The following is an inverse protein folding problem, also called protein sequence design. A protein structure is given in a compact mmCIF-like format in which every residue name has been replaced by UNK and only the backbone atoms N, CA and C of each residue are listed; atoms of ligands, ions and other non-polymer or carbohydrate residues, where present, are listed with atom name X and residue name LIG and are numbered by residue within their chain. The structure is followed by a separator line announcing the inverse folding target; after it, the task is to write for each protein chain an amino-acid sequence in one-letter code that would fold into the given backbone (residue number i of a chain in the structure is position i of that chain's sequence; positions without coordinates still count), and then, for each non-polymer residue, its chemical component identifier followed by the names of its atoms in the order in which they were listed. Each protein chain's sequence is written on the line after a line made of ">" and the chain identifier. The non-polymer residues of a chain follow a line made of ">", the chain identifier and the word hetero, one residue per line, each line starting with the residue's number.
data_IF_004182663636
#
_entry.id   IF_004182663636
#
_cell.length_a   1.000
_cell.length_b   1.000
_cell.length_c   1.000
_cell.angle_alpha   90.00
_cell.angle_beta   90.00
_cell.angle_gamma   90.00
#
_symmetry.space_group_name_H-M   'P 1'
#
loop_
_entity.id
_entity.type
_entity.pdbx_description
1 polymer ?
#
# COMPACT_ATOMS: atom_id res chain seq x y z
N UNK A 1 -11.56 -10.54 -2.38
CA UNK A 1 -10.38 -11.04 -1.27
C UNK A 1 -9.99 -9.36 -0.73
N UNK A 2 -10.94 -9.05 0.15
CA UNK A 2 -10.19 -8.14 1.35
C UNK A 2 -8.96 -8.20 2.29
N UNK A 3 -8.44 -7.14 2.33
CA UNK A 3 -7.91 -7.12 3.74
C UNK A 3 -7.81 -6.12 4.40
N UNK A 4 -8.16 -6.37 5.88
CA UNK A 4 -9.35 -4.84 6.64
C UNK A 4 -8.62 -4.68 7.87
N UNK A 5 -7.69 -3.31 7.84
CA UNK A 5 -7.36 -2.81 9.33
C UNK A 5 -8.12 -2.21 10.29
N UNK A 6 -8.50 -3.17 11.00
CA UNK A 6 -9.47 -2.81 11.65
C UNK A 6 -9.19 -2.48 13.31
N UNK A 7 -9.98 -1.50 13.94
CA UNK A 7 -9.55 -1.22 15.28
C UNK A 7 -11.13 -0.96 15.88
N UNK A 8 -10.74 -0.97 17.37
CA UNK A 8 -12.03 -0.93 18.34
C UNK A 8 -11.33 0.86 19.38
N UNK A 9 -10.39 1.18 18.79
CA UNK A 9 -10.12 2.70 19.30
C UNK A 9 -8.86 2.50 19.98
N UNK A 10 -8.91 1.30 20.19
CA UNK A 10 -7.16 0.93 21.70
C UNK A 10 -6.44 -0.01 20.51
N UNK A 11 -6.92 -1.44 20.37
CA UNK A 11 -5.85 -2.40 19.72
C UNK A 11 -6.56 -2.56 18.14
N UNK A 12 -5.49 -2.32 17.14
CA UNK A 12 -5.72 -2.65 15.97
C UNK A 12 -5.76 -4.26 15.90
N UNK A 13 -6.24 -4.82 14.73
CA UNK A 13 -6.22 -6.09 14.05
C UNK A 13 -6.37 -6.29 12.82
N UNK A 14 -6.21 -7.09 12.24
CA UNK A 14 -6.42 -7.20 10.94
C UNK A 14 -7.15 -8.45 10.43
N UNK A 15 -7.90 -8.18 9.56
CA UNK A 15 -9.17 -9.64 9.00
C UNK A 15 -9.22 -9.13 7.55
N UNK A 16 -9.57 -10.62 6.86
CA UNK A 16 -9.42 -10.49 5.96
C UNK A 16 -11.02 -10.91 5.38
N UNK A 17 -11.12 -11.32 4.05
CA UNK A 17 -12.32 -11.69 3.55
C UNK A 17 -12.19 -13.14 3.03
N UNK A 18 -13.08 -14.03 3.99
CA UNK A 18 -12.47 -15.25 3.53
C UNK A 18 -13.83 -15.96 3.19
N UNK A 19 -15.02 -15.51 2.56
CA UNK A 19 -15.92 -15.98 1.27
C UNK A 19 -16.77 -14.37 1.07
N UNK A 20 -16.76 -14.40 -0.35
CA UNK A 20 -17.49 -12.94 -0.83
C UNK A 20 -18.14 -12.68 -0.01
N UNK A 21 -18.11 -11.14 0.05
CA UNK A 21 -18.80 -10.01 0.98
C UNK A 21 -19.07 -9.08 -0.07
N UNK A 22 -20.90 -8.88 -0.25
CA UNK A 22 -21.07 -7.76 -1.15
C UNK A 22 -21.17 -6.35 -0.36
N UNK A 23 -21.11 -6.04 0.61
CA UNK A 23 -21.18 -4.74 1.17
C UNK A 23 -20.18 -4.09 1.81
N UNK A 24 -19.21 -5.09 1.54
CA UNK A 24 -17.75 -3.87 1.92
C UNK A 24 -16.85 -4.56 0.29
N UNK A 25 -16.21 -3.19 0.39
CA UNK A 25 -15.32 -2.75 -0.87
C UNK A 25 -14.08 -2.36 -0.96
N UNK A 26 -13.40 -2.28 -2.53
CA UNK A 26 -12.04 -0.97 -2.14
C UNK A 26 -12.94 0.65 -1.69
N UNK A 27 -14.09 0.63 -2.35
CA UNK A 27 -14.55 2.09 -2.34
C UNK A 27 -15.34 2.42 -0.88
N UNK A 28 -15.42 1.59 0.13
CA UNK A 28 -15.92 1.62 1.19
C UNK A 28 -14.71 2.59 2.32
N UNK A 29 -15.04 3.99 2.43
CA UNK A 29 -14.45 4.62 3.33
C UNK A 29 -13.85 4.50 4.30
N UNK A 30 -12.60 4.85 4.73
CA UNK A 30 -12.20 4.61 6.00
C UNK A 30 -12.61 5.51 7.20
N UNK A 31 -12.73 4.59 8.95
CA UNK A 31 -13.40 4.90 9.58
C UNK A 31 -15.48 4.19 9.36
N UNK A 32 -15.42 3.75 8.40
CA UNK A 32 -16.76 2.78 8.14
C UNK A 32 -16.87 1.83 9.58
N UNK A 33 -17.95 1.90 10.45
CA UNK A 33 -18.34 1.23 11.49
C UNK A 33 -19.09 -0.42 11.35
N UNK A 34 -18.77 -1.53 11.08
CA UNK A 34 -18.62 -2.97 11.32
C UNK A 34 -18.79 -3.39 12.53
N UNK A 35 -20.20 -4.22 12.37
CA UNK A 35 -20.50 -4.91 13.51
C UNK A 35 -20.40 -6.51 13.38
N UNK A 36 -18.99 -7.03 14.59
CA UNK A 36 -19.25 -8.49 14.42
C UNK A 36 -19.99 -9.05 15.07
N UNK A 37 -20.62 -10.21 14.67
CA UNK A 37 -22.01 -10.92 15.33
C UNK A 37 -21.44 -12.52 15.40
N UNK A 38 -21.79 -13.26 16.37
CA UNK A 38 -21.73 -14.15 16.51
C UNK A 38 -20.36 -14.93 17.00
N UNK A 39 -19.68 -15.78 16.53
CA UNK A 39 -18.38 -16.63 16.79
C UNK A 39 -17.39 -16.16 15.71
N UNK A 40 -16.21 -15.44 15.79
CA UNK A 40 -15.14 -15.15 14.39
C UNK A 40 -13.66 -16.17 14.73
N UNK A 41 -13.83 -16.83 13.65
CA UNK A 41 -12.68 -17.53 13.56
C UNK A 41 -11.37 -16.61 13.57
N UNK A 42 -9.95 -16.86 14.51
CA UNK A 42 -9.29 -16.29 13.86
C UNK A 42 -7.97 -17.29 14.21
N UNK A 43 -6.99 -17.07 13.03
CA UNK A 43 -6.31 -17.95 12.40
C UNK A 43 -4.52 -16.74 12.20
N UNK A 44 -3.82 -17.09 12.78
CA UNK A 44 -2.54 -16.55 12.37
C UNK A 44 -2.61 -15.33 12.47
N UNK A 45 -3.69 -14.74 13.44
CA UNK A 45 -3.85 -13.45 13.71
C UNK A 45 -4.43 -12.76 13.34
N UNK A 46 -5.41 -13.15 11.91
CA UNK A 46 -6.23 -12.72 11.23
C UNK A 46 -8.14 -13.17 11.31
N UNK A 47 -8.48 -12.29 11.15
CA UNK A 47 -10.32 -12.61 11.71
C UNK A 47 -10.94 -12.95 10.25
N UNK A 48 -11.37 -14.01 10.36
CA UNK A 48 -11.72 -14.73 8.95
C UNK A 48 -13.77 -13.93 9.06
N UNK A 49 -13.60 -13.17 8.29
CA UNK A 49 -14.81 -12.42 7.66
C UNK A 49 -15.75 -13.26 6.82
N UNK A 50 -16.97 -12.95 7.11
CA UNK A 50 -18.07 -13.59 6.13
C UNK A 50 -18.89 -12.71 5.87
N UNK A 51 -20.28 -13.14 5.57
CA UNK A 51 -21.36 -12.05 5.23
C UNK A 51 -22.63 -12.33 6.43
N UNK A 52 -22.40 -13.79 7.28
CA UNK A 52 -23.06 -13.98 8.21
C UNK A 52 -22.91 -13.69 9.52
N UNK A 53 -20.99 -13.18 9.66
CA UNK A 53 -20.47 -12.91 10.87
C UNK A 53 -20.51 -11.14 10.65
N UNK A 54 -20.34 -10.73 9.88
CA UNK A 54 -20.48 -9.51 9.66
C UNK A 54 -21.33 -8.42 8.96
N UNK A 55 -21.65 -7.63 9.43
CA UNK A 55 -22.85 -6.92 9.47
C UNK A 55 -22.10 -5.45 9.09
N UNK A 56 -22.38 -4.80 7.77
CA UNK A 56 -22.19 -3.25 8.01
C UNK A 56 -22.94 -1.80 8.90
N UNK A 57 -22.42 -1.27 9.55
CA UNK A 57 -23.25 -0.08 10.21
C UNK A 57 -22.73 1.16 9.45
N UNK A 58 -22.06 0.94 8.53
CA UNK A 58 -21.81 2.42 7.90
C UNK A 58 -21.24 3.77 8.77
N UNK A 59 -21.27 5.17 8.05
CA UNK A 59 -20.83 5.77 9.02
C UNK A 59 -19.38 6.35 8.12
N UNK A 60 -18.51 7.25 8.30
CA UNK A 60 -17.08 7.59 8.09
C UNK A 60 -16.54 8.47 9.02
N UNK A 61 -15.21 9.09 8.30
CA UNK A 61 -14.18 9.33 9.81
C UNK A 61 -13.61 10.49 9.01
N UNK A 62 -14.30 11.34 8.58
CA UNK A 62 -13.44 12.63 7.94
C UNK A 62 -11.89 12.70 7.98
N UNK A 63 -11.28 12.92 8.67
CA UNK A 63 -9.61 12.76 8.38
C UNK A 63 -9.20 11.93 8.21
N UNK A 64 -9.34 10.60 8.45
CA UNK A 64 -9.28 9.45 8.20
C UNK A 64 -9.75 9.12 6.31
N UNK A 65 -10.73 10.19 6.11
CA UNK A 65 -10.60 9.59 4.27
C UNK A 65 -9.94 11.11 3.46
N UNK A 66 -9.85 12.29 4.17
CA UNK A 66 -8.68 12.90 3.40
C UNK A 66 -6.95 12.51 3.08
N UNK A 67 -6.55 11.70 4.70
CA UNK A 67 -5.04 10.62 4.09
C UNK A 67 -5.35 9.54 2.72
N UNK A 68 -6.35 9.16 2.83
CA UNK A 68 -6.77 7.80 2.04
C UNK A 68 -7.02 8.28 0.67
N UNK A 69 -7.67 9.48 0.23
CA UNK A 69 -7.92 10.16 -0.82
C UNK A 69 -6.82 10.38 -1.24
N UNK A 70 -5.63 11.09 -0.50
CA UNK A 70 -4.32 11.64 -1.01
C UNK A 70 -3.79 10.65 -1.22
N UNK A 71 -3.48 9.14 -0.60
CA UNK A 71 -2.72 8.51 -1.36
C UNK A 71 -3.16 7.53 -2.37
N UNK A 72 -4.88 7.89 -2.48
CA UNK A 72 -5.50 7.34 -3.94
C UNK A 72 -4.78 7.56 -5.16
N UNK A 73 -4.69 9.25 -4.77
CA UNK A 73 -4.58 10.60 -5.73
C UNK A 73 -2.84 10.08 -6.15
N UNK A 74 -2.31 10.11 -5.19
CA UNK A 74 -0.44 10.09 -5.61
C UNK A 74 -0.38 8.67 -6.27
N UNK A 75 -0.83 7.65 -6.04
CA UNK A 75 -0.61 6.10 -6.47
C UNK A 75 -0.92 6.11 -7.75
N UNK A 76 -1.78 7.09 -8.36
CA UNK A 76 -2.26 7.24 -9.61
C UNK A 76 -1.21 7.36 -10.71
N UNK A 77 -0.76 8.77 -9.92
CA UNK A 77 0.47 9.49 -10.30
C UNK A 77 1.70 9.06 -10.66
N UNK A 78 2.47 7.53 -9.67
CA UNK A 78 3.62 6.91 -9.37
C UNK A 78 3.44 5.93 -10.78
N UNK A 79 2.93 6.08 -12.12
CA UNK A 79 2.99 5.56 -13.47
C UNK A 79 3.19 6.18 -14.83
N UNK A 80 2.63 7.01 -14.47
CA UNK A 80 2.93 8.39 -16.09
C UNK A 80 4.46 8.21 -16.38
N UNK A 81 5.46 8.34 -16.07
CA UNK A 81 6.94 8.26 -16.68
C UNK A 81 7.27 7.03 -17.04
N UNK A 82 7.33 6.44 -18.13
CA UNK A 82 7.76 5.57 -18.80
C UNK A 82 8.66 6.59 -19.64
N UNK A 83 9.90 7.10 -19.02
CA UNK A 83 11.51 7.27 -19.86
C UNK A 83 11.30 8.95 -19.54
N UNK A 84 10.81 9.43 -18.53
CA UNK A 84 11.19 10.87 -17.93
C UNK A 84 11.45 11.18 -16.36
N UNK A 85 12.86 11.27 -16.02
CA UNK A 85 12.85 11.80 -15.21
C UNK A 85 12.32 11.62 -13.56
N UNK A 86 12.34 10.58 -13.05
CA UNK A 86 11.78 10.27 -11.88
C UNK A 86 10.89 8.21 -12.29
N UNK A 87 10.93 8.05 -12.67
CA UNK A 87 10.89 6.22 -12.27
C UNK A 87 11.40 5.61 -11.67
N UNK A 88 11.28 4.35 -11.35
CA UNK A 88 11.91 3.54 -10.54
C UNK A 88 13.27 3.46 -10.96
N UNK A 89 14.76 2.99 -9.96
CA UNK A 89 16.16 3.05 -10.68
C UNK A 89 15.96 1.92 -11.53
N UNK A 90 16.54 2.12 -12.75
CA UNK A 90 16.28 0.86 -13.86
C UNK A 90 17.60 -0.19 -12.92
N UNK A 91 17.13 -1.49 -13.29
CA UNK A 91 17.82 -2.45 -12.84
C UNK A 91 19.24 -2.60 -13.20
N UNK A 92 20.19 -2.68 -12.73
CA UNK A 92 21.62 -2.56 -13.34
C UNK A 92 22.20 -3.75 -12.75
N UNK A 93 22.55 -4.92 -14.07
CA UNK A 93 22.91 -6.23 -13.32
C UNK A 93 24.75 -5.97 -12.54
N UNK A 94 24.33 -6.72 -11.80
CA UNK A 94 25.65 -6.83 -10.77
C UNK A 94 26.77 -7.47 -11.94
N UNK A 95 28.10 -6.61 -12.03
CA UNK A 95 29.37 -6.49 -13.46
C UNK A 95 29.33 -5.66 -14.01
N UNK A 96 28.74 -5.02 -14.44
CA UNK A 96 28.79 -4.38 -15.88
C UNK A 96 29.84 -2.97 -15.90
N UNK A 97 30.71 -2.71 -14.51
CA UNK A 97 31.39 -1.73 -14.48
C UNK A 97 32.76 -1.83 -15.22
N UNK A 98 32.65 -1.86 -16.86
CA UNK A 98 33.72 -1.63 -17.15
C UNK A 98 34.05 -1.68 -18.71
N UNK A 99 32.61 -1.65 -19.58
CA UNK A 99 32.97 -1.50 -20.89
C UNK A 99 32.04 -0.55 -21.38
N UNK A 100 31.73 0.69 -21.33
CA UNK A 100 31.79 1.87 -21.98
C UNK A 100 32.58 2.80 -22.35
N UNK A 101 32.90 3.45 -23.42
CA UNK A 101 33.61 4.32 -24.08
C UNK A 101 34.07 5.32 -23.24
N UNK A 102 35.51 5.96 -23.77
CA UNK A 102 35.80 7.12 -22.69
C UNK A 102 35.56 8.19 -22.48
N UNK A 103 34.41 8.73 -22.72
CA UNK A 103 34.00 10.02 -22.76
C UNK A 103 32.64 10.52 -21.60
N UNK A 104 32.46 8.83 -21.26
CA UNK A 104 31.56 9.07 -19.84
C UNK A 104 32.40 9.30 -18.39
N UNK A 105 33.45 9.07 -18.43
CA UNK A 105 34.47 9.36 -17.60
C UNK A 105 34.27 10.96 -16.37
N UNK A 106 34.21 11.65 -17.02
CA UNK A 106 33.68 13.26 -16.73
C UNK A 106 32.61 13.36 -16.05
N UNK A 107 31.64 12.77 -15.57
CA UNK A 107 30.50 12.57 -15.26
C UNK A 107 30.45 12.07 -14.03
N UNK A 108 31.57 10.85 -13.55
CA UNK A 108 31.12 10.58 -12.21
C UNK A 108 32.49 10.65 -11.24
N UNK A 109 33.46 11.67 -11.92
CA UNK A 109 34.44 12.12 -10.75
C UNK A 109 34.28 13.67 -9.86
N UNK A 110 33.29 14.18 -10.59
CA UNK A 110 32.83 15.01 -9.92
C UNK A 110 31.56 14.66 -8.41
N UNK A 111 31.44 13.07 -8.53
CA UNK A 111 30.58 12.74 -7.34
C UNK A 111 31.37 12.14 -6.11
N UNK A 112 32.53 11.50 -6.23
CA UNK A 112 33.42 11.04 -5.67
C UNK A 112 34.65 12.05 -5.00
N UNK A 113 34.45 13.67 -4.68
CA UNK A 113 35.87 13.76 -4.50
C UNK A 113 36.64 13.02 -3.47
N UNK A 114 38.07 12.76 -4.23
CA UNK A 114 38.70 11.75 -3.43
C UNK A 114 39.25 12.73 -2.05
N UNK A 115 38.95 12.52 -0.70
CA UNK A 115 39.44 12.85 0.76
C UNK A 115 41.05 12.37 0.44
N UNK A 116 41.76 13.58 0.54
CA UNK A 116 43.52 13.63 0.73
C UNK A 116 43.63 12.83 2.30
#
# INVERSE_FOLDING_TARGET
>A
MLRLQMTDGHISCTAVEFSYMSKISLNTPPGTKVKLSGTVDIKNGFLLLNDSNTTVLGGEVEHLIEKWELQRSLSKHNRSNIGTEGGPPPFVPFGQFGRRNSQDKRKYEVLWGDPR
#
